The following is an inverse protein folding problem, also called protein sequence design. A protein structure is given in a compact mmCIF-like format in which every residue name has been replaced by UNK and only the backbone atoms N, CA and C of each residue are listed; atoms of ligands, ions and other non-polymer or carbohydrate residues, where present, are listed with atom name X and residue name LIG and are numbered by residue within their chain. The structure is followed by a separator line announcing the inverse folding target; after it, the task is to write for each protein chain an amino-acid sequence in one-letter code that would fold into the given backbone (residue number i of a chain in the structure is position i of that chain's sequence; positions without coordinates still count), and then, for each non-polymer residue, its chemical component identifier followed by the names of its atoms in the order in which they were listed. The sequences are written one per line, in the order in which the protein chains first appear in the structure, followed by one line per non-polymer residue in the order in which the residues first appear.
data_IF_700357708518
#
_entry.id   IF_700357708518
#
_cell.length_a   1.000
_cell.length_b   1.000
_cell.length_c   1.000
_cell.angle_alpha   90.00
_cell.angle_beta   90.00
_cell.angle_gamma   90.00
#
_symmetry.space_group_name_H-M   'P 1'
#
loop_
_entity.id
_entity.type
_entity.pdbx_description
1 polymer ?
#
# COMPACT_ATOMS: atom_id res chain seq x y z
N UNK A 1 17.32 15.65 -11.96
CA UNK A 1 16.42 15.42 -10.68
C UNK A 1 15.65 16.30 -9.74
N UNK A 2 14.37 16.25 -9.78
CA UNK A 2 13.90 17.36 -8.79
C UNK A 2 13.07 16.25 -7.36
N UNK A 3 13.37 17.51 -6.31
CA UNK A 3 13.10 16.90 -4.88
C UNK A 3 11.15 16.23 -5.28
N UNK A 4 10.49 17.22 -6.31
CA UNK A 4 9.44 16.11 -6.20
C UNK A 4 9.01 15.02 -7.40
N UNK A 5 10.14 14.87 -7.98
CA UNK A 5 10.07 13.44 -8.94
C UNK A 5 10.59 12.69 -8.49
N UNK A 6 11.44 12.76 -7.22
CA UNK A 6 11.99 11.78 -5.97
C UNK A 6 10.87 11.08 -5.34
N UNK A 7 9.76 12.24 -4.50
CA UNK A 7 8.96 11.63 -3.61
C UNK A 7 7.36 10.82 -4.32
N UNK A 8 7.58 11.39 -5.43
CA UNK A 8 6.20 10.68 -6.56
C UNK A 8 6.80 9.64 -6.92
N UNK A 9 7.67 9.19 -7.36
CA UNK A 9 8.41 7.69 -7.88
C UNK A 9 8.38 7.03 -6.35
N UNK A 10 9.13 6.95 -5.11
CA UNK A 10 9.18 6.92 -4.27
C UNK A 10 7.41 6.24 -3.44
N UNK A 11 6.94 7.33 -3.72
CA UNK A 11 5.08 6.95 -3.50
C UNK A 11 4.34 5.63 -4.13
N UNK A 12 5.00 5.97 -5.52
CA UNK A 12 4.47 4.82 -6.43
C UNK A 12 5.26 3.63 -5.75
N UNK A 13 6.55 3.51 -5.49
CA UNK A 13 7.22 2.51 -5.43
C UNK A 13 6.38 1.86 -3.97
N UNK A 14 6.26 2.40 -2.91
CA UNK A 14 5.33 2.20 -1.60
C UNK A 14 4.25 1.77 -2.35
N UNK A 15 3.40 2.24 -3.05
CA UNK A 15 1.68 1.92 -2.86
C UNK A 15 1.63 0.27 -3.47
N UNK A 16 2.87 0.14 -4.41
CA UNK A 16 3.04 -1.08 -5.43
C UNK A 16 2.94 -1.71 -4.02
N UNK A 17 4.01 -1.60 -3.37
CA UNK A 17 4.49 -2.87 -2.06
C UNK A 17 3.52 -3.18 -1.21
N UNK A 18 2.42 -1.99 -1.14
CA UNK A 18 1.87 -2.13 0.26
C UNK A 18 0.72 -3.25 -0.66
N UNK A 19 0.44 -3.03 -2.11
CA UNK A 19 -1.21 -3.91 -2.86
C UNK A 19 -0.09 -5.02 -2.28
N UNK A 20 0.54 -5.61 -3.11
CA UNK A 20 1.51 -6.72 -2.91
C UNK A 20 1.76 -7.86 -1.71
N UNK A 21 2.19 -6.66 -0.56
CA UNK A 21 1.59 -7.45 0.72
C UNK A 21 0.15 -8.12 1.25
N UNK A 22 -0.66 -6.91 0.37
CA UNK A 22 -1.58 -7.20 1.37
C UNK A 22 -2.88 -8.29 0.67
N UNK A 23 -2.02 -8.16 -1.06
CA UNK A 23 -2.46 -9.55 -1.88
C UNK A 23 -2.16 -10.93 -1.11
N UNK A 24 -0.97 -10.81 -0.89
CA UNK A 24 -0.41 -12.09 -0.14
C UNK A 24 -0.90 -12.45 1.42
N UNK A 25 -1.10 -11.80 1.92
CA UNK A 25 -1.50 -11.27 3.80
C UNK A 25 -3.07 -11.67 3.67
N UNK A 26 -3.58 -11.32 2.53
CA UNK A 26 -4.92 -11.05 2.75
C UNK A 26 -5.76 -9.75 3.68
N UNK A 27 -4.92 -9.54 5.08
CA UNK A 27 -5.01 -8.67 5.63
C UNK A 27 -3.61 -8.02 6.48
N UNK A 28 -3.51 -7.23 6.60
CA UNK A 28 -2.21 -6.65 7.46
C UNK A 28 -2.33 -5.04 8.40
N UNK A 29 -1.86 -5.06 9.42
CA UNK A 29 -2.29 -3.45 10.16
C UNK A 29 -1.02 -2.22 9.42
N UNK A 30 -0.69 -1.53 9.69
CA UNK A 30 0.37 -0.62 9.67
C UNK A 30 1.56 -0.90 9.64
N UNK A 31 1.87 -1.19 11.30
CA UNK A 31 2.71 -2.30 11.59
C UNK A 31 3.17 -3.05 11.34
N UNK A 32 2.38 -4.23 10.85
CA UNK A 32 2.87 -5.75 9.93
C UNK A 32 3.43 -4.61 8.79
N UNK A 33 2.81 -3.87 8.11
CA UNK A 33 3.13 -3.57 6.40
C UNK A 33 4.54 -3.02 6.62
N UNK A 34 4.59 -2.13 7.99
CA UNK A 34 5.95 -1.45 7.85
C UNK A 34 6.95 -2.44 8.23
N UNK A 35 6.79 -3.54 9.05
CA UNK A 35 7.84 -4.38 9.28
C UNK A 35 8.42 -5.20 7.86
N UNK A 36 7.31 -5.84 7.30
CA UNK A 36 7.24 -6.47 6.30
C UNK A 36 8.10 -5.61 5.08
N UNK A 37 7.90 -4.20 4.90
CA UNK A 37 8.45 -3.25 3.84
C UNK A 37 9.61 -2.50 4.57
N UNK A 38 10.42 -2.78 5.55
CA UNK A 38 11.26 -1.95 6.28
C UNK A 38 11.55 -0.41 6.11
N UNK A 39 10.22 -0.26 6.22
CA UNK A 39 9.94 1.18 6.68
C UNK A 39 9.43 1.34 7.63
N UNK A 40 9.25 2.94 7.95
CA UNK A 40 8.60 3.90 9.12
C UNK A 40 6.83 3.85 9.21
N UNK A 41 6.19 3.17 10.37
CA UNK A 41 5.07 3.23 10.45
C UNK A 41 4.58 4.07 9.66
N UNK A 42 4.42 5.51 10.36
CA UNK A 42 4.06 6.89 9.90
C UNK A 42 4.15 6.97 8.31
N UNK A 43 5.07 6.74 7.49
CA UNK A 43 5.22 6.57 6.31
C UNK A 43 3.85 5.54 5.67
N UNK A 44 4.10 4.31 5.98
CA UNK A 44 3.40 3.14 5.79
C UNK A 44 1.32 3.49 6.06
N UNK A 45 1.13 4.49 7.19
CA UNK A 45 -0.21 4.90 7.41
C UNK A 45 -0.70 6.21 6.94
N UNK A 46 0.25 6.82 5.86
CA UNK A 46 0.45 8.35 5.34
C UNK A 46 -0.22 7.69 3.79
N UNK A 47 0.72 6.35 3.39
CA UNK A 47 0.22 5.69 1.87
C UNK A 47 -0.83 4.67 1.99
N UNK A 48 -1.73 3.76 3.36
CA UNK A 48 -2.76 3.71 3.26
C UNK A 48 -4.04 4.51 2.76
N UNK A 49 -3.56 5.75 3.79
CA UNK A 49 -4.50 6.80 3.80
C UNK A 49 -4.54 7.76 1.79
N UNK A 50 -3.53 7.58 1.46
CA UNK A 50 -3.79 7.74 0.11
C UNK A 50 -4.52 6.92 -0.40
N UNK A 51 -4.03 5.74 -0.97
CA UNK A 51 -4.66 4.27 -0.88
C UNK A 51 -5.93 4.28 -1.12
N UNK A 52 -6.82 4.37 0.45
CA UNK A 52 -7.77 4.29 0.54
C UNK A 52 -8.87 5.75 -0.04
N UNK A 53 -7.79 6.70 0.06
CA UNK A 53 -9.00 7.90 -0.59
C UNK A 53 -9.31 7.55 -2.55
N UNK A 54 -8.36 6.55 -3.13
CA UNK A 54 -8.40 6.36 -4.18
C UNK A 54 -9.39 4.98 -4.65
N UNK A 55 -9.54 4.22 -3.19
CA UNK A 55 -10.36 3.03 -3.21
C UNK A 55 -9.69 1.80 -3.62
N UNK A 56 -8.43 1.96 -3.68
CA UNK A 56 -7.51 0.36 -3.41
C UNK A 56 -7.60 -0.19 -2.01
N UNK A 57 -7.39 0.27 -1.03
CA UNK A 57 -7.37 -0.31 -0.25
C UNK A 57 -9.08 -0.33 1.08
N UNK A 58 -9.68 -0.90 2.03
CA UNK A 58 -10.26 -0.50 2.99
C UNK A 58 -9.57 -0.76 4.19
N UNK A 59 -10.45 -0.10 5.51
CA UNK A 59 -9.71 -0.35 6.81
C UNK A 59 -10.84 -1.07 7.58
N UNK A 60 -10.45 -2.31 8.01
CA UNK A 60 -11.00 -3.15 8.58
C UNK A 60 -11.01 -2.73 10.59
N UNK A 61 -11.47 -4.11 11.49
CA UNK A 61 -11.37 -3.34 12.50
C UNK A 61 -10.28 -3.79 12.99
N UNK A 62 -9.79 -3.36 14.42
CA UNK A 62 -8.47 -3.27 14.75
C UNK A 62 -7.67 -2.64 13.99
N UNK A 63 -7.92 -1.53 13.16
CA UNK A 63 -6.87 -0.88 12.40
C UNK A 63 -6.05 -1.69 11.02
N UNK A 64 -6.67 -3.23 10.93
CA UNK A 64 -6.29 -3.66 9.63
C UNK A 64 -6.51 -2.48 8.31
N UNK A 65 -5.74 -3.01 7.28
CA UNK A 65 -6.00 -2.79 5.85
C UNK A 65 -6.12 -4.01 5.10
N UNK A 66 -7.12 -4.04 3.91
CA UNK A 66 -7.77 -4.96 3.00
C UNK A 66 -7.38 -4.91 2.01
N UNK A 67 -7.26 -4.82 0.63
CA UNK A 67 -8.01 -4.50 -0.41
C UNK A 67 -8.77 -4.97 -0.85
N UNK A 68 -9.77 -3.40 -1.50
CA UNK A 68 -10.68 -3.42 -2.36
C UNK A 68 -10.80 -3.90 -3.73
N UNK A 69 -11.83 -4.13 -4.05
CA UNK A 69 -12.10 -5.31 -5.37
C UNK A 69 -10.95 -4.35 -6.23
N UNK A 70 -11.10 -3.19 -6.35
CA UNK A 70 -10.03 -2.18 -7.42
C UNK A 70 -8.46 -2.45 -6.99
N UNK A 71 -7.75 -2.59 -6.05
CA UNK A 71 -6.68 -2.82 -5.15
C UNK A 71 -6.22 -4.27 -6.13
N UNK A 72 -7.32 -5.59 -6.10
CA UNK A 72 -6.92 -6.25 -6.21
C UNK A 72 -6.60 -6.50 -7.97
N UNK A 73 -7.62 -5.81 -8.73
CA UNK A 73 -7.06 -6.07 -10.42
C UNK A 73 -6.22 -5.22 -10.25
N UNK A 74 -5.22 -4.16 -9.79
CA UNK A 74 -4.26 -3.09 -9.71
C UNK A 74 -3.19 -4.01 -9.53
N UNK A 75 -3.21 -4.90 -8.72
CA UNK A 75 -2.17 -5.83 -7.91
C UNK A 75 -1.86 -7.32 -9.07
N UNK A 76 -3.16 -7.78 -9.09
CA UNK A 76 -2.96 -8.63 -10.42
C UNK A 76 -2.24 -8.33 -11.35
N UNK A 77 -2.76 -7.06 -11.79
CA UNK A 77 -2.13 -6.34 -13.08
C UNK A 77 -0.65 -6.14 -12.87
N UNK A 78 0.06 -5.89 -11.96
CA UNK A 78 1.56 -5.89 -11.44
C UNK A 78 2.39 -7.31 -11.21
N UNK A 79 0.90 -8.32 -11.04
CA UNK A 79 1.44 -9.48 -10.99
C UNK A 79 2.33 -9.92 -12.40
N UNK A 80 1.34 -9.59 -13.24
CA UNK A 80 1.49 -9.94 -14.64
C UNK A 80 3.01 -9.19 -15.72
N UNK A 81 3.77 -8.48 -14.77
CA UNK A 81 4.71 -7.41 -15.60
C UNK A 81 5.75 -7.90 -15.12
#
# INVERSE_FOLDING_TARGET
MSYRDYSDQTAQGWDRSILEVLDRTNQATAAELAAALETHPMTIERQCRHLQREGYVRRGVAGTYTLAEEGKRRAESMAAD
#
